data_IF_018402277263
#
_entry.id   IF_018402277263
#
_cell.length_a   1.000
_cell.length_b   1.000
_cell.length_c   1.000
_cell.angle_alpha   90.00
_cell.angle_beta   90.00
_cell.angle_gamma   90.00
#
_symmetry.space_group_name_H-M   'P 1'
#
loop_
_entity.id
_entity.type
_entity.pdbx_description
1 polymer ?
#
# COMPACT_ATOMS: atom_id res chain seq x y z
N UNK A 1 64.44 -25.75 38.39
CA UNK A 1 64.68 -25.98 37.02
C UNK A 1 63.36 -26.13 36.96
N UNK A 2 63.62 -25.86 35.54
CA UNK A 2 62.15 -26.09 34.14
C UNK A 2 60.96 -25.71 34.47
N UNK A 3 60.71 -24.56 33.88
CA UNK A 3 59.30 -24.10 33.11
C UNK A 3 59.33 -25.16 31.94
N UNK A 4 57.62 -24.83 31.02
CA UNK A 4 56.54 -24.11 31.24
C UNK A 4 55.39 -25.19 30.25
N UNK A 5 54.09 -24.76 29.62
CA UNK A 5 53.22 -24.67 29.07
C UNK A 5 52.19 -26.07 29.42
N UNK A 6 51.19 -25.96 28.87
CA UNK A 6 49.96 -25.54 27.56
C UNK A 6 48.40 -25.39 27.75
N UNK A 7 48.25 -24.07 27.40
CA UNK A 7 46.83 -23.89 26.95
C UNK A 7 46.07 -25.14 26.51
N UNK A 8 44.36 -25.02 26.60
CA UNK A 8 43.44 -24.97 25.38
C UNK A 8 42.05 -24.35 25.54
N UNK A 9 41.69 -23.11 24.44
CA UNK A 9 40.91 -22.62 24.27
C UNK A 9 40.04 -23.46 23.56
N UNK A 10 38.80 -23.87 23.97
CA UNK A 10 37.28 -24.14 23.25
C UNK A 10 36.43 -23.49 22.60
N UNK A 11 36.23 -22.38 22.30
CA UNK A 11 36.02 -21.41 21.71
C UNK A 11 34.77 -22.15 20.33
N UNK A 12 34.17 -23.14 20.99
CA UNK A 12 32.94 -23.74 19.92
C UNK A 12 32.16 -22.49 19.41
N UNK A 13 32.50 -22.30 17.64
CA UNK A 13 32.19 -21.58 16.61
C UNK A 13 30.71 -21.82 16.49
N UNK A 14 29.59 -21.49 16.99
CA UNK A 14 28.33 -21.87 16.58
C UNK A 14 28.18 -21.17 14.91
N UNK A 15 28.99 -22.21 13.47
CA UNK A 15 28.29 -21.32 12.63
C UNK A 15 26.88 -21.65 12.55
N UNK A 16 26.13 -21.00 12.78
CA UNK A 16 24.97 -21.01 12.49
C UNK A 16 24.51 -21.30 10.95
N UNK A 17 24.46 -21.56 10.18
CA UNK A 17 24.80 -21.17 8.44
C UNK A 17 23.38 -20.67 8.31
N UNK A 18 23.56 -19.28 8.02
CA UNK A 18 22.11 -18.16 7.44
C UNK A 18 22.12 -18.76 6.00
N UNK A 19 21.10 -20.20 5.91
CA UNK A 19 20.54 -20.34 4.81
C UNK A 19 20.36 -18.98 3.98
N UNK A 20 20.93 -18.88 2.79
CA UNK A 20 20.60 -18.22 1.65
C UNK A 20 19.11 -17.80 1.74
N UNK A 21 18.91 -16.32 2.00
CA UNK A 21 17.55 -15.98 2.06
C UNK A 21 16.78 -15.90 0.86
N UNK A 22 16.04 -16.32 0.37
CA UNK A 22 15.53 -17.00 -1.06
C UNK A 22 15.30 -15.71 -1.79
N UNK A 23 15.81 -15.00 -1.96
CA UNK A 23 15.58 -13.50 -2.44
C UNK A 23 14.09 -13.04 -3.14
N UNK A 24 13.48 -12.51 -1.86
CA UNK A 24 11.82 -12.44 -1.67
C UNK A 24 11.33 -12.40 -2.72
N UNK A 25 10.64 -13.24 -3.90
CA UNK A 25 10.42 -13.42 -5.45
C UNK A 25 8.69 -12.16 -5.45
N UNK A 26 8.47 -11.68 -6.76
CA UNK A 26 7.64 -10.66 -6.66
C UNK A 26 6.18 -11.64 -6.26
N UNK A 27 5.24 -10.49 -5.63
CA UNK A 27 4.09 -11.66 -5.45
C UNK A 27 3.26 -10.68 -5.87
N UNK A 28 2.20 -10.62 -6.39
CA UNK A 28 0.95 -10.28 -6.92
C UNK A 28 -0.28 -9.43 -6.29
N UNK A 29 -0.28 -8.71 -5.71
CA UNK A 29 -1.37 -8.22 -4.98
C UNK A 29 -2.88 -7.93 -5.60
N UNK A 30 -3.32 -9.01 -5.73
CA UNK A 30 -4.38 -9.08 -7.01
C UNK A 30 -6.22 -8.66 -6.03
N UNK A 31 -6.19 -9.22 -4.87
CA UNK A 31 -7.02 -9.02 -3.98
C UNK A 31 -6.94 -7.96 -2.39
N UNK A 32 -7.79 -7.33 -1.98
CA UNK A 32 -7.35 -6.63 -0.42
C UNK A 32 -8.48 -6.02 -0.13
N UNK A 33 -8.03 -5.18 1.06
CA UNK A 33 -8.98 -4.27 2.07
C UNK A 33 -8.70 -3.04 1.63
N UNK A 34 -9.21 -1.97 1.26
CA UNK A 34 -8.43 -0.87 1.32
C UNK A 34 -9.42 0.01 2.71
N UNK A 35 -8.32 0.25 3.16
CA UNK A 35 -8.55 0.96 4.71
C UNK A 35 -8.75 2.57 4.52
N UNK A 36 -10.10 3.14 4.62
CA UNK A 36 -10.49 5.04 4.16
C UNK A 36 -9.48 5.38 5.47
N UNK A 37 -8.26 5.88 4.91
CA UNK A 37 -7.41 6.69 5.60
C UNK A 37 -6.89 6.71 5.98
N UNK A 38 -5.85 5.37 5.97
CA UNK A 38 -5.26 4.54 6.06
C UNK A 38 -4.52 3.72 5.16
N UNK A 39 -4.81 2.77 4.38
CA UNK A 39 -3.97 2.06 3.85
C UNK A 39 -4.58 1.19 2.59
N UNK A 40 -3.86 -0.10 1.91
CA UNK A 40 -4.51 -1.11 1.30
C UNK A 40 -3.77 -2.36 0.98
N UNK A 41 -4.11 -3.59 1.03
CA UNK A 41 -3.73 -4.63 1.03
C UNK A 41 -2.86 -5.17 2.38
N UNK A 42 -3.24 -4.38 3.39
CA UNK A 42 -2.39 -4.38 4.60
C UNK A 42 -1.07 -3.64 4.60
N UNK A 43 -0.87 -2.84 3.57
CA UNK A 43 0.12 -1.73 3.93
C UNK A 43 -0.53 -0.20 4.45
N UNK A 44 0.30 0.70 4.86
CA UNK A 44 -0.24 1.82 5.60
C UNK A 44 0.60 3.05 4.68
N UNK A 45 -0.53 3.98 4.63
CA UNK A 45 0.88 5.56 4.11
C UNK A 45 1.54 5.59 5.31
N UNK A 46 2.64 6.04 5.40
CA UNK A 46 3.97 6.13 6.13
C UNK A 46 4.66 5.41 6.54
N UNK A 47 4.57 3.76 5.81
CA UNK A 47 5.24 2.54 5.84
C UNK A 47 6.56 2.68 5.61
N UNK A 48 7.62 2.25 5.21
CA UNK A 48 8.94 2.12 4.93
C UNK A 48 9.25 1.00 3.91
N UNK A 49 10.02 1.27 3.26
CA UNK A 49 10.02 0.48 1.84
C UNK A 49 10.57 -1.04 2.28
N UNK A 50 11.17 -1.37 3.49
CA UNK A 50 10.90 -2.77 3.90
C UNK A 50 9.85 -3.12 4.53
N UNK A 51 9.25 -2.51 5.24
CA UNK A 51 8.20 -3.06 6.01
C UNK A 51 6.96 -3.29 4.78
N UNK A 52 6.74 -2.33 3.79
CA UNK A 52 6.11 -2.86 2.34
C UNK A 52 6.47 -3.81 1.73
N UNK A 53 7.77 -4.47 1.86
CA UNK A 53 8.46 -5.90 1.55
C UNK A 53 8.41 -6.42 1.76
N UNK A 54 8.67 -6.62 3.18
CA UNK A 54 8.07 -7.81 4.47
C UNK A 54 6.69 -8.16 4.25
N UNK A 55 5.50 -7.33 3.53
CA UNK A 55 4.52 -7.48 3.83
C UNK A 55 3.92 -8.15 2.02
N UNK A 56 4.37 -7.54 1.78
CA UNK A 56 3.81 -7.82 -0.07
C UNK A 56 4.87 -8.43 -0.43
N UNK A 57 5.89 -8.90 -0.49
CA UNK A 57 6.84 -9.65 -1.37
C UNK A 57 7.73 -8.07 -1.95
N UNK A 58 8.46 -8.72 -2.90
CA UNK A 58 9.17 -7.60 -3.99
C UNK A 58 8.30 -6.81 -4.86
N UNK A 59 8.21 -5.85 -5.33
CA UNK A 59 7.32 -5.18 -6.66
C UNK A 59 7.92 -5.89 -7.24
N UNK A 60 7.19 -6.31 -8.49
CA UNK A 60 7.48 -6.30 -9.99
C UNK A 60 8.18 -5.12 -10.82
N UNK A 61 7.90 -4.16 -10.25
CA UNK A 61 8.90 -3.07 -10.56
C UNK A 61 8.97 -1.85 -9.44
N UNK A 62 10.38 -1.36 -9.46
CA UNK A 62 10.61 -0.75 -8.98
C UNK A 62 11.47 0.82 -9.06
N UNK A 63 10.81 2.22 -9.49
CA UNK A 63 12.37 2.77 -10.09
C UNK A 63 12.79 3.94 -8.87
N UNK A 64 13.76 4.67 -9.42
CA UNK A 64 14.32 5.58 -8.31
C UNK A 64 13.84 6.62 -7.78
N UNK A 65 12.27 6.78 -8.05
CA UNK A 65 11.75 7.85 -7.55
C UNK A 65 10.91 7.60 -6.56
N UNK A 66 10.95 5.84 -6.22
CA UNK A 66 10.32 5.38 -5.11
C UNK A 66 8.91 4.57 -5.51
N UNK A 67 8.78 4.99 -7.08
CA UNK A 67 7.01 3.79 -7.26
C UNK A 67 7.64 2.49 -7.11
N UNK A 68 6.31 1.98 -6.75
CA UNK A 68 6.56 0.37 -6.51
C UNK A 68 5.35 -0.18 -6.97
N UNK A 69 5.68 -1.14 -8.28
CA UNK A 69 4.15 -1.82 -8.55
C UNK A 69 3.94 -3.28 -8.67
N UNK A 70 3.25 -3.65 -7.58
CA UNK A 70 2.65 -4.88 -7.05
C UNK A 70 1.74 -5.89 -8.17
N UNK A 71 1.16 -5.32 -9.06
CA UNK A 71 0.30 -5.80 -9.84
C UNK A 71 0.83 -5.98 -10.84
N UNK A 72 1.46 -7.16 -11.73
CA UNK A 72 1.21 -7.24 -13.04
C UNK A 72 1.13 -6.20 -14.12
N UNK A 73 1.63 -6.14 -15.15
CA UNK A 73 0.79 -5.32 -16.15
C UNK A 73 -0.50 -6.03 -16.99
N UNK A 74 -0.44 -7.31 -17.38
CA UNK A 74 -1.25 -8.33 -17.45
C UNK A 74 -2.82 -8.23 -16.42
N UNK A 75 -2.73 -7.84 -15.52
CA UNK A 75 -2.99 -8.47 -13.89
C UNK A 75 -4.65 -7.95 -13.83
N UNK A 76 -4.70 -7.20 -15.06
CA UNK A 76 -6.05 -6.64 -15.12
C UNK A 76 -6.67 -5.38 -13.38
N UNK A 77 -6.05 -4.71 -13.70
CA UNK A 77 -5.95 -3.60 -12.33
C UNK A 77 -4.19 -3.06 -11.98
N UNK A 78 -4.47 -2.29 -11.42
CA UNK A 78 -3.57 -1.65 -10.49
C UNK A 78 -3.05 -1.68 -8.91
N UNK A 79 -2.06 -2.13 -8.01
CA UNK A 79 -1.62 -1.95 -7.36
C UNK A 79 -0.43 -1.02 -7.20
N UNK A 80 -0.42 0.18 -6.67
CA UNK A 80 1.09 0.56 -6.67
C UNK A 80 1.53 1.80 -5.64
N UNK A 81 2.33 1.76 -5.28
CA UNK A 81 2.58 1.95 -4.02
C UNK A 81 4.08 3.43 -4.11
N UNK A 82 4.02 4.46 -3.74
CA UNK A 82 4.10 5.51 -4.26
C UNK A 82 5.44 6.18 -3.07
N UNK A 83 6.68 6.46 -2.78
CA UNK A 83 6.98 6.86 -1.42
C UNK A 83 7.45 8.09 -1.68
N UNK A 84 7.36 9.07 -0.63
CA UNK A 84 8.61 10.42 -0.79
C UNK A 84 9.64 10.07 -1.59
N UNK A 85 9.91 9.73 -2.40
CA UNK A 85 11.58 9.83 -3.14
C UNK A 85 11.54 8.18 -2.82
N UNK A 86 13.04 7.99 -3.47
CA UNK A 86 13.40 6.45 -3.66
C UNK A 86 14.40 5.60 -2.83
N UNK A 87 15.01 6.86 -1.94
CA UNK A 87 15.91 6.82 -0.75
C UNK A 87 15.21 5.58 0.24
N UNK A 88 16.16 4.55 0.65
CA UNK A 88 16.04 3.53 1.73
C UNK A 88 14.84 4.30 3.13
N UNK A 89 14.84 5.51 3.18
CA UNK A 89 14.77 6.08 4.68
C UNK A 89 13.28 6.29 4.26
N UNK A 90 12.65 6.53 2.92
CA UNK A 90 11.30 7.35 2.36
C UNK A 90 10.23 6.25 2.52
N UNK A 91 8.66 7.10 2.96
CA UNK A 91 7.77 6.40 3.29
C UNK A 91 6.70 6.49 2.41
N UNK A 92 5.82 5.56 2.57
CA UNK A 92 4.96 5.49 1.58
C UNK A 92 3.89 6.66 1.91
N UNK A 93 3.56 7.33 0.52
CA UNK A 93 2.89 8.48 0.70
C UNK A 93 1.57 8.61 0.04
N UNK A 94 1.41 7.39 -0.71
CA UNK A 94 0.20 7.33 -1.69
C UNK A 94 0.12 5.50 -2.24
N UNK A 95 -0.91 5.49 -2.00
CA UNK A 95 -1.40 3.72 -2.74
C UNK A 95 -2.69 4.18 -3.63
N UNK A 96 -2.30 3.43 -4.70
CA UNK A 96 -3.44 3.66 -5.89
C UNK A 96 -3.85 2.03 -6.15
N UNK A 97 -5.01 1.56 -5.85
CA UNK A 97 -5.87 0.88 -6.98
C UNK A 97 -6.87 0.93 -7.77
N UNK A 98 -6.35 0.30 -8.87
CA UNK A 98 -7.78 -0.44 -9.53
C UNK A 98 -8.00 -1.41 -9.61
N UNK A 99 -9.50 -1.74 -10.03
CA UNK A 99 -9.92 -3.50 -9.61
C UNK A 99 -11.09 -3.18 -11.21
N UNK A 100 -11.10 -4.41 -11.54
CA UNK A 100 -11.91 -4.77 -11.41
C UNK A 100 -12.63 -5.88 -11.15
N UNK A 101 -14.35 -6.36 -10.98
CA UNK A 101 -14.86 -7.23 -10.17
C UNK A 101 -14.80 -6.87 -8.27
N UNK A 102 -15.04 -7.59 -7.39
CA UNK A 102 -15.00 -7.30 -5.70
C UNK A 102 -13.84 -7.57 -5.06
N UNK A 103 -12.55 -7.49 -6.04
CA UNK A 103 -11.60 -7.97 -5.32
C UNK A 103 -10.84 -7.25 -4.17
N UNK A 104 -11.26 -6.08 -4.39
CA UNK A 104 -10.76 -5.11 -3.52
C UNK A 104 -12.19 -4.28 -2.86
N UNK A 105 -12.27 -4.42 -1.69
CA UNK A 105 -13.14 -3.90 -0.86
C UNK A 105 -12.68 -2.63 -0.10
N UNK A 106 -14.05 -1.96 0.84
CA UNK A 106 -13.23 -1.36 1.78
C UNK A 106 -13.54 -2.38 3.49
N UNK A 107 -13.52 -1.70 4.44
CA UNK A 107 -13.26 -2.60 5.42
C UNK A 107 -14.46 -3.08 5.85
N UNK A 108 -15.98 -2.62 5.51
CA UNK A 108 -17.03 -2.95 5.70
C UNK A 108 -17.73 -3.88 4.64
N UNK A 109 -16.80 -4.66 4.05
CA UNK A 109 -16.70 -5.34 2.92
C UNK A 109 -17.47 -4.43 1.56
N UNK A 110 -17.44 -3.37 0.83
CA UNK A 110 -17.70 -2.55 -0.09
C UNK A 110 -16.98 -2.66 -1.14
N UNK A 111 -17.46 -3.56 -2.07
CA UNK A 111 -16.91 -3.72 -3.02
C UNK A 111 -17.25 -2.83 -4.09
N UNK A 112 -15.93 -1.86 -3.51
CA UNK A 112 -15.88 -0.26 -3.69
C UNK A 112 -15.71 -0.38 -5.61
N UNK A 113 -15.26 -1.01 -6.25
CA UNK A 113 -15.07 -1.07 -7.63
C UNK A 113 -16.41 -1.54 -8.53
N UNK A 114 -17.44 -2.04 -7.77
CA UNK A 114 -18.68 -2.75 -8.49
C UNK A 114 -19.63 -1.59 -8.66
N UNK A 115 -20.84 -1.45 -9.08
CA UNK A 115 -22.23 -0.98 -9.59
C UNK A 115 -22.59 -0.57 -8.65
N UNK A 116 -22.64 0.86 -8.04
CA UNK A 116 -23.56 0.90 -6.36
C UNK A 116 -22.47 0.93 -4.96
N UNK A 117 -21.17 0.70 -5.64
CA UNK A 117 -20.37 0.74 -4.72
C UNK A 117 -19.92 1.99 -3.64
N UNK A 118 -20.11 3.07 -4.88
CA UNK A 118 -20.44 4.60 -4.14
C UNK A 118 -21.34 4.83 -3.14
N UNK A 119 -22.37 4.21 -3.51
CA UNK A 119 -23.87 4.87 -2.83
C UNK A 119 -23.60 3.60 -1.50
N UNK A 120 -23.05 2.92 -1.30
CA UNK A 120 -22.30 1.81 0.11
C UNK A 120 -21.57 3.15 0.36
N UNK A 121 -20.48 3.59 0.07
CA UNK A 121 -19.88 4.37 1.13
C UNK A 121 -20.16 5.77 1.36
N UNK A 122 -21.67 5.86 0.32
CA UNK A 122 -21.98 7.26 0.92
C UNK A 122 -23.23 6.81 2.36
N UNK A 123 -23.35 5.87 2.29
CA UNK A 123 -24.67 5.33 3.46
C UNK A 123 -23.49 5.12 4.57
N UNK A 124 -22.57 4.27 4.48
CA UNK A 124 -21.76 4.05 5.59
C UNK A 124 -20.94 5.63 6.08
N UNK A 125 -20.23 6.70 5.21
CA UNK A 125 -19.40 7.45 5.61
C UNK A 125 -20.27 8.90 5.82
N UNK A 126 -21.78 9.09 5.19
CA UNK A 126 -22.82 10.06 5.09
C UNK A 126 -21.93 11.11 4.73
N UNK A 127 -22.28 12.08 5.50
CA UNK A 127 -21.29 13.72 5.26
C UNK A 127 -19.97 13.85 4.89
N UNK A 128 -18.96 12.80 5.58
CA UNK A 128 -17.66 12.91 5.26
C UNK A 128 -17.45 12.21 3.57
N UNK A 129 -18.19 12.09 2.81
CA UNK A 129 -17.89 11.37 1.78
C UNK A 129 -18.72 13.16 1.04
N UNK A 130 -17.53 13.75 0.48
CA UNK A 130 -18.40 14.89 -0.40
C UNK A 130 -17.35 14.88 -1.78
N UNK A 131 -17.96 15.27 -2.76
CA UNK A 131 -17.47 15.67 -3.99
C UNK A 131 -16.85 16.93 -4.04
N UNK A 132 -15.59 16.70 -5.24
CA UNK A 132 -14.61 17.82 -4.83
C UNK A 132 -14.26 18.09 -5.92
N UNK A 133 -13.75 19.27 -6.53
CA UNK A 133 -12.73 19.50 -7.49
C UNK A 133 -11.22 19.57 -7.35
N UNK A 134 -10.85 18.65 -8.06
CA UNK A 134 -9.34 18.72 -7.78
C UNK A 134 -8.52 19.60 -8.77
N UNK A 135 -7.09 19.94 -8.67
CA UNK A 135 -6.53 21.04 -9.25
C UNK A 135 -6.17 21.21 -10.86
N UNK A 136 -6.68 20.07 -11.50
CA UNK A 136 -6.68 19.74 -12.85
C UNK A 136 -7.95 19.78 -13.28
N UNK A 137 -9.06 20.37 -12.49
CA UNK A 137 -10.81 20.12 -12.59
C UNK A 137 -11.40 19.08 -13.04
N UNK A 138 -10.84 17.62 -12.58
CA UNK A 138 -11.34 17.01 -12.30
C UNK A 138 -12.38 16.53 -11.24
N UNK A 139 -13.88 16.12 -11.15
CA UNK A 139 -14.83 15.83 -9.82
C UNK A 139 -14.25 14.55 -9.44
N UNK A 140 -14.20 14.00 -8.08
CA UNK A 140 -13.63 12.88 -7.66
C UNK A 140 -14.21 13.06 -6.11
N UNK A 141 -14.91 11.80 -5.75
CA UNK A 141 -15.57 11.90 -4.47
C UNK A 141 -14.32 11.96 -3.30
N UNK A 142 -14.19 12.48 -2.37
CA UNK A 142 -13.43 12.43 -1.84
C UNK A 142 -13.59 12.45 0.43
N UNK A 143 -12.68 10.81 0.84
CA UNK A 143 -12.86 11.34 2.12
C UNK A 143 -11.78 11.94 3.15
N UNK A 144 -11.49 13.01 4.03
CA UNK A 144 -10.96 13.16 4.86
C UNK A 144 -10.66 12.97 6.13
N UNK A 145 -9.25 12.02 6.35
CA UNK A 145 -8.93 11.44 7.85
C UNK A 145 -7.92 12.41 8.32
N UNK A 146 -7.73 12.02 10.01
CA UNK A 146 -6.37 12.25 10.41
C UNK A 146 -5.83 10.47 11.06
N UNK A 147 -4.75 10.60 10.80
CA UNK A 147 -3.94 8.94 10.61
C UNK A 147 -2.68 9.62 11.39
N UNK A 148 -1.89 8.98 12.51
CA UNK A 148 -0.65 9.23 13.08
C UNK A 148 -0.32 10.75 13.09
N UNK A 149 -0.81 11.47 13.23
CA UNK A 149 -0.93 13.15 13.03
C UNK A 149 -0.90 13.73 11.55
N UNK A 150 -1.24 13.16 10.58
CA UNK A 150 -1.23 13.19 9.22
C UNK A 150 -2.56 13.66 8.62
N UNK A 151 -3.04 14.34 7.50
CA UNK A 151 -4.06 14.15 6.96
C UNK A 151 -4.04 13.38 5.99
N UNK A 152 -4.96 12.53 5.54
CA UNK A 152 -4.83 11.25 4.91
C UNK A 152 -6.36 11.28 4.27
N UNK A 153 -5.97 12.06 2.73
CA UNK A 153 -7.53 11.77 1.88
C UNK A 153 -7.34 10.03 1.07
N UNK A 154 -8.54 9.79 0.99
CA UNK A 154 -9.26 8.72 -0.01
C UNK A 154 -10.12 9.12 -0.80
N UNK A 155 -9.48 8.98 -2.18
CA UNK A 155 -10.08 9.53 -2.73
C UNK A 155 -10.86 8.70 -4.02
N UNK A 156 -12.07 8.95 -4.35
CA UNK A 156 -12.41 8.27 -5.40
C UNK A 156 -13.02 8.43 -6.75
N UNK A 157 -11.81 8.14 -7.84
CA UNK A 157 -12.42 8.36 -8.97
C UNK A 157 -13.36 7.77 -9.72
N UNK A 158 -14.19 8.63 -10.32
CA UNK A 158 -15.48 8.08 -10.90
C UNK A 158 -15.61 8.21 -12.87
N UNK A 159 -16.48 7.09 -13.01
CA UNK A 159 -16.90 7.80 -14.70
C UNK A 159 -17.80 9.04 -15.08
N UNK A 160 -17.88 9.43 -13.99
CA UNK A 160 -18.71 10.91 -14.13
C UNK A 160 -19.59 10.77 -12.02
N UNK A 161 -19.60 12.30 -12.17
CA UNK A 161 -20.18 13.10 -10.70
C UNK A 161 -21.19 13.02 -9.83
N UNK A 162 -21.96 11.42 -10.11
CA UNK A 162 -22.73 10.63 -9.22
C UNK A 162 -22.80 9.82 -8.52
N UNK A 163 -23.81 9.16 -7.34
CA UNK A 163 -23.35 8.47 -6.47
C UNK A 163 -23.31 7.10 -7.00
N UNK A 164 -24.35 7.29 -8.40
CA UNK A 164 -24.81 5.66 -9.37
C UNK A 164 -23.38 5.09 -9.82
N UNK A 165 -22.24 6.21 -10.16
CA UNK A 165 -21.44 6.08 -10.92
C UNK A 165 -20.63 4.44 -10.20
N UNK A 166 -19.80 4.22 -11.43
CA UNK A 166 -18.52 3.32 -11.04
C UNK A 166 -17.36 3.83 -10.29
N UNK A 167 -16.48 3.57 -9.51
CA UNK A 167 -15.49 3.97 -9.41
C UNK A 167 -14.64 3.29 -9.65
N UNK A 168 -13.42 4.27 -10.84
CA UNK A 168 -12.54 3.84 -11.90
C UNK A 168 -11.00 3.36 -10.99
N UNK A 169 -10.77 4.24 -9.73
CA UNK A 169 -9.74 4.19 -8.85
C UNK A 169 -9.81 4.54 -7.38
N UNK A 170 -9.38 4.12 -6.40
CA UNK A 170 -8.79 4.66 -5.38
C UNK A 170 -7.64 5.10 -4.80
N UNK A 171 -7.34 5.99 -4.20
CA UNK A 171 -6.39 6.67 -3.91
C UNK A 171 -6.45 6.88 -2.37
N UNK A 172 -5.22 6.81 -1.55
CA UNK A 172 -4.97 6.49 -0.10
C UNK A 172 -3.82 7.48 0.25
N UNK A 173 -3.67 9.07 -0.15
CA UNK A 173 -2.67 9.71 -0.14
C UNK A 173 -2.43 10.87 1.07
N UNK A 174 -1.28 10.60 1.65
CA UNK A 174 -0.96 11.72 2.59
C UNK A 174 -0.89 13.17 1.96
N UNK A 175 -1.46 14.25 2.70
CA UNK A 175 -1.28 15.32 1.97
C UNK A 175 -0.41 16.48 2.78
N UNK A 176 0.13 16.07 3.83
CA UNK A 176 1.21 16.76 4.44
C UNK A 176 2.02 15.81 5.29
#
# INVERSE_FOLDING_TARGET
MRRPLIALLALAALAAGAAPSEAARPRAVRNGVITVGFGAGGIEVGMKRAEVVSLLGRPFYENRNGYMQYMPDDGRGIFDVYRAGGGKGTRVRMISVVSSGRHFTLDEGIPIFEPGGLRAVKRSYGSRLRLVRTSDGELIYRIVTRAYGHVIDTDFTVTRPNLGARVMQVFVVKIS
#
